data_IF_812046370067
#
_entry.id   IF_812046370067
#
_cell.length_a   1.000
_cell.length_b   1.000
_cell.length_c   1.000
_cell.angle_alpha   90.00
_cell.angle_beta   90.00
_cell.angle_gamma   90.00
#
_symmetry.space_group_name_H-M   'P 1'
#
loop_
_entity.id
_entity.type
_entity.pdbx_description
1 polymer ?
#
# COMPACT_ATOMS: atom_id res chain seq x y z
N UNK A 1 23.41 0.96 -18.51
CA UNK A 1 22.71 -0.64 -17.95
C UNK A 1 21.95 -0.44 -16.43
N UNK A 2 22.93 -0.11 -15.21
CA UNK A 2 22.72 -0.01 -13.98
C UNK A 2 20.43 0.49 -13.67
N UNK A 3 21.00 1.92 -14.17
CA UNK A 3 19.63 2.57 -14.07
C UNK A 3 18.22 2.00 -15.15
N UNK A 4 18.37 1.38 -15.86
CA UNK A 4 17.75 0.72 -16.90
C UNK A 4 17.32 -0.76 -15.91
N UNK A 5 17.76 -1.39 -15.37
CA UNK A 5 17.68 -2.64 -14.40
C UNK A 5 17.09 -1.94 -13.23
N UNK A 6 17.21 -0.77 -12.39
CA UNK A 6 16.56 -0.29 -11.43
C UNK A 6 15.07 0.41 -11.79
N UNK A 7 14.73 1.15 -12.74
CA UNK A 7 13.41 1.14 -13.51
C UNK A 7 12.80 0.27 -13.82
N UNK A 8 13.35 -0.98 -14.42
CA UNK A 8 12.80 -2.30 -14.42
C UNK A 8 12.18 -2.58 -13.44
N UNK A 9 13.01 -2.98 -12.53
CA UNK A 9 12.62 -3.48 -10.98
C UNK A 9 11.55 -2.56 -10.34
N UNK A 10 11.61 -1.47 -10.37
CA UNK A 10 10.30 -0.60 -10.06
C UNK A 10 9.22 -0.51 -10.55
N UNK A 11 9.27 -0.65 -11.68
CA UNK A 11 8.20 -0.93 -12.59
C UNK A 11 7.25 -2.50 -11.93
N UNK A 12 7.74 -3.48 -12.14
CA UNK A 12 8.22 -4.80 -11.49
C UNK A 12 7.09 -4.66 -10.01
N UNK A 13 8.17 -3.93 -9.54
CA UNK A 13 7.40 -4.02 -7.96
C UNK A 13 6.05 -3.91 -7.88
N UNK A 14 6.13 -2.23 -8.32
CA UNK A 14 4.93 -1.68 -8.17
C UNK A 14 3.54 -2.27 -8.96
N UNK A 15 3.79 -2.78 -10.18
CA UNK A 15 2.80 -3.98 -10.46
C UNK A 15 2.54 -5.19 -9.95
N UNK A 16 3.23 -5.81 -9.09
CA UNK A 16 3.11 -6.95 -8.50
C UNK A 16 2.84 -6.24 -7.26
N UNK A 17 2.65 -5.03 -6.93
CA UNK A 17 1.95 -4.73 -5.32
C UNK A 17 0.44 -4.06 -5.77
N UNK A 18 0.30 -3.09 -6.71
CA UNK A 18 -1.17 -2.89 -6.88
C UNK A 18 -1.56 -3.96 -8.03
N UNK A 19 -1.49 -4.25 -8.89
CA UNK A 19 -1.90 -4.78 -9.88
C UNK A 19 -2.34 -3.81 -11.12
N UNK A 20 -2.49 -4.13 -12.57
CA UNK A 20 -2.78 -3.66 -13.41
C UNK A 20 -4.13 -2.63 -12.83
N UNK A 21 -4.37 -1.22 -12.56
CA UNK A 21 -5.05 -0.79 -12.31
C UNK A 21 -5.24 0.49 -13.04
N UNK A 22 -6.37 0.84 -14.11
CA UNK A 22 -6.02 1.35 -15.45
C UNK A 22 -7.18 2.23 -14.59
N UNK A 23 -7.22 3.57 -14.15
CA UNK A 23 -7.92 4.43 -14.03
C UNK A 23 -7.54 5.76 -14.31
N UNK A 24 -8.13 6.35 -15.74
CA UNK A 24 -8.08 7.39 -16.04
C UNK A 24 -8.38 8.72 -15.62
N UNK A 25 -9.68 7.69 -14.89
CA UNK A 25 -10.51 9.46 -14.21
C UNK A 25 -9.96 9.67 -12.57
N UNK A 26 -8.62 9.21 -12.08
CA UNK A 26 -8.39 9.75 -11.45
C UNK A 26 -7.06 11.07 -11.37
N UNK A 27 -6.91 10.91 -12.64
CA UNK A 27 -6.50 12.19 -13.50
C UNK A 27 -7.06 13.48 -13.56
N UNK A 28 -8.24 13.10 -13.85
CA UNK A 28 -9.15 14.26 -13.51
C UNK A 28 -8.98 15.38 -12.40
N UNK A 29 -8.84 17.39 -12.34
CA UNK A 29 -8.35 17.41 -10.66
C UNK A 29 -9.89 17.72 -10.47
N UNK A 30 -10.26 17.35 -9.30
CA UNK A 30 -11.22 17.18 -8.51
C UNK A 30 -10.83 18.16 -7.13
N UNK A 31 -11.51 19.21 -7.36
CA UNK A 31 -11.51 20.75 -6.09
C UNK A 31 -12.25 20.37 -5.10
N UNK A 32 -12.63 19.24 -4.87
CA UNK A 32 -13.53 19.18 -3.51
C UNK A 32 -12.29 18.45 -2.75
N UNK A 33 -10.71 17.79 -3.64
CA UNK A 33 -9.83 17.01 -2.50
C UNK A 33 -9.03 18.48 -2.44
N UNK A 34 -9.10 19.63 -2.39
CA UNK A 34 -8.16 20.86 -2.01
C UNK A 34 -8.87 21.18 -0.88
N UNK A 35 -9.83 20.62 -0.45
CA UNK A 35 -9.72 21.50 0.90
C UNK A 35 -9.22 20.87 1.78
N UNK A 36 -7.92 22.20 2.53
CA UNK A 36 -7.03 21.72 3.36
C UNK A 36 -7.03 21.39 4.55
N UNK A 37 -8.30 22.20 5.26
CA UNK A 37 -8.84 21.67 6.54
C UNK A 37 -9.23 20.53 6.81
N UNK A 38 -9.93 19.68 5.65
CA UNK A 38 -10.29 18.03 5.88
C UNK A 38 -9.26 17.45 5.24
N UNK A 39 -8.30 17.68 4.89
CA UNK A 39 -7.12 17.07 4.40
C UNK A 39 -6.39 17.04 5.84
N UNK A 40 -6.05 18.16 6.59
CA UNK A 40 -5.37 18.09 7.98
C UNK A 40 -6.10 17.13 8.68
N UNK A 41 -7.11 17.26 8.75
CA UNK A 41 -7.70 16.37 9.38
C UNK A 41 -7.73 15.06 9.37
N UNK A 42 -7.89 14.83 8.34
CA UNK A 42 -7.47 13.18 7.83
C UNK A 42 -5.80 13.00 7.75
N UNK A 43 -5.40 13.46 7.63
CA UNK A 43 -4.03 13.22 7.91
C UNK A 43 -3.43 12.99 9.33
N UNK A 44 -3.88 14.07 10.11
CA UNK A 44 -3.62 13.72 11.70
C UNK A 44 -4.60 13.19 12.71
N UNK A 45 -5.55 12.63 12.02
CA UNK A 45 -7.25 12.46 13.16
C UNK A 45 -6.92 10.93 12.51
N UNK A 46 -6.32 10.01 11.56
CA UNK A 46 -6.58 8.92 11.30
C UNK A 46 -5.83 8.48 11.45
N UNK A 47 -6.41 7.33 12.77
CA UNK A 47 -5.83 5.99 13.35
C UNK A 47 -4.61 5.25 12.00
N UNK A 48 -4.84 5.72 10.82
CA UNK A 48 -3.81 5.07 10.05
C UNK A 48 -2.46 5.79 10.06
N UNK A 49 -2.34 7.05 10.07
CA UNK A 49 -1.28 7.84 10.40
C UNK A 49 -0.21 7.56 11.25
N UNK A 50 -0.94 7.13 13.10
CA UNK A 50 -0.18 6.27 13.83
C UNK A 50 0.37 5.15 13.71
N UNK A 51 0.11 4.13 13.10
CA UNK A 51 0.38 3.02 12.56
C UNK A 51 1.20 3.20 11.21
N UNK A 52 1.63 4.31 10.41
CA UNK A 52 2.09 4.05 9.64
C UNK A 52 3.77 4.81 10.06
N UNK A 53 3.09 5.93 11.32
CA UNK A 53 4.53 6.91 11.82
C UNK A 53 5.19 5.62 12.68
N UNK A 54 4.41 4.61 13.47
CA UNK A 54 5.40 3.69 14.02
C UNK A 54 6.24 2.66 13.65
N UNK A 55 5.06 2.11 12.68
CA UNK A 55 5.89 1.21 11.09
C UNK A 55 7.28 2.13 11.13
N UNK A 56 7.51 3.53 10.36
CA UNK A 56 8.68 4.07 10.17
C UNK A 56 10.11 4.22 10.80
N UNK A 57 9.46 4.30 12.77
CA UNK A 57 10.11 4.69 13.47
C UNK A 57 10.63 3.08 13.86
N UNK A 58 10.05 1.97 13.59
CA UNK A 58 10.55 0.99 13.81
C UNK A 58 12.04 0.65 12.39
N UNK A 59 11.68 1.32 11.34
CA UNK A 59 12.11 0.97 10.09
C UNK A 59 13.53 1.71 10.28
N UNK A 60 13.57 3.23 10.95
CA UNK A 60 14.39 3.91 11.33
C UNK A 60 15.29 3.30 11.73
N UNK A 61 15.00 2.70 13.21
CA UNK A 61 15.75 2.28 14.49
C UNK A 61 16.17 1.01 14.23
N UNK A 62 15.81 0.09 13.08
CA UNK A 62 16.22 -0.90 12.66
C UNK A 62 17.38 -0.53 11.47
N UNK A 63 16.98 0.12 10.46
CA UNK A 63 18.39 0.64 10.00
C UNK A 63 19.67 1.10 10.43
N UNK A 64 19.30 2.22 11.45
CA UNK A 64 19.95 3.18 12.19
C UNK A 64 21.18 1.70 13.15
N UNK A 65 20.48 0.79 13.66
CA UNK A 65 21.07 -0.25 14.29
C UNK A 65 21.87 -1.04 13.47
N UNK A 66 21.82 -1.43 12.20
CA UNK A 66 22.70 -1.81 11.28
C UNK A 66 23.44 -1.36 10.89
N UNK A 67 23.20 -0.03 10.32
CA UNK A 67 24.40 0.56 10.12
C UNK A 67 25.10 1.12 11.29
N UNK A 68 24.61 1.41 12.55
CA UNK A 68 26.07 1.66 13.64
C UNK A 68 27.13 0.26 13.71
N UNK A 69 25.92 -0.76 13.65
CA UNK A 69 26.52 -2.38 13.92
C UNK A 69 27.76 -2.38 13.26
N UNK A 70 27.49 -1.91 11.75
CA UNK A 70 28.46 -2.52 10.34
C UNK A 70 29.07 -1.46 10.36
N UNK A 71 29.42 -0.36 11.02
CA UNK A 71 30.31 0.95 10.84
C UNK A 71 31.53 0.90 12.44
N UNK A 72 30.60 0.01 13.52
CA UNK A 72 31.49 -0.15 14.87
C UNK A 72 32.75 -1.61 14.39
N UNK A 73 31.57 -2.50 13.27
CA UNK A 73 32.39 -3.81 13.50
C UNK A 73 33.70 -3.34 11.93
N UNK A 74 33.19 -2.50 11.41
CA UNK A 74 34.33 -2.41 10.71
C UNK A 74 35.55 -0.66 10.93
N UNK A 75 35.44 -0.49 11.54
CA UNK A 75 36.29 0.67 12.50
C UNK A 75 37.72 -0.26 12.75
N UNK A 76 37.76 -1.66 12.83
CA UNK A 76 39.21 -1.97 12.76
C UNK A 76 39.89 -2.08 11.54
N UNK A 77 39.25 -2.38 10.21
CA UNK A 77 39.42 -1.99 9.03
C UNK A 77 39.65 -0.23 8.55
N UNK A 78 39.12 0.44 9.14
CA UNK A 78 38.60 2.03 8.65
C UNK A 78 40.19 2.76 9.36
N UNK A 79 40.69 2.20 10.46
CA UNK A 79 41.70 2.75 11.61
C UNK A 79 43.40 3.15 10.65
N UNK A 80 43.73 1.31 10.08
CA UNK A 80 44.43 2.00 9.06
C UNK A 80 44.81 2.29 7.50
N UNK A 81 43.60 3.04 7.35
CA UNK A 81 43.37 3.39 5.96
C UNK A 81 43.97 4.92 5.64
N UNK A 82 44.36 5.55 7.03
CA UNK A 82 45.36 6.76 6.63
C UNK A 82 46.77 6.42 6.33
N UNK A 83 47.43 5.45 6.48
CA UNK A 83 48.41 4.56 6.14
C UNK A 83 48.24 3.54 4.70
N UNK A 84 47.02 3.66 4.27
CA UNK A 84 47.11 2.40 3.12
C UNK A 84 47.66 3.00 2.01
N UNK A 85 47.88 2.62 0.73
CA UNK A 85 48.29 3.30 -0.57
C UNK A 85 46.67 3.12 -1.51
N UNK A 86 46.65 4.21 -1.94
CA UNK A 86 45.70 4.44 -2.88
C UNK A 86 44.34 2.99 -3.64
N UNK A 87 45.10 2.37 -4.00
CA UNK A 87 45.07 1.09 -4.89
C UNK A 87 44.30 0.09 -3.72
N UNK A 88 44.77 0.31 -2.65
CA UNK A 88 44.17 -0.97 -1.60
C UNK A 88 43.28 -0.25 -0.69
N UNK A 89 43.24 1.04 -0.43
CA UNK A 89 41.88 2.06 -0.05
C UNK A 89 40.75 1.61 -1.30
N UNK A 90 40.98 1.83 -2.14
CA UNK A 90 39.79 2.30 -2.80
C UNK A 90 39.08 0.88 -2.97
N UNK A 91 40.56 -0.68 -3.02
CA UNK A 91 39.27 -2.10 -3.33
C UNK A 91 39.04 -2.25 -1.57
N UNK A 92 39.72 -2.05 -0.61
CA UNK A 92 38.93 -1.69 0.73
C UNK A 92 38.03 -1.10 1.08
N UNK A 93 37.65 -0.13 0.31
CA UNK A 93 35.81 0.93 0.13
C UNK A 93 34.85 0.18 -0.59
N UNK A 94 35.33 -0.34 -1.84
CA UNK A 94 34.43 -1.07 -2.34
C UNK A 94 33.59 -2.31 -1.74
N UNK A 95 34.78 -3.34 -0.92
CA UNK A 95 34.52 -4.02 0.05
C UNK A 95 33.37 -4.06 0.62
N UNK A 96 33.45 -2.59 1.58
CA UNK A 96 32.90 -2.17 3.13
C UNK A 96 31.52 -1.82 2.11
N UNK A 97 31.52 -0.95 1.19
CA UNK A 97 30.16 -0.58 0.39
C UNK A 97 29.46 -1.40 -0.15
N UNK A 98 30.07 -2.49 -0.98
CA UNK A 98 28.93 -3.56 -0.89
C UNK A 98 28.40 -4.68 -0.06
N UNK A 99 29.52 -5.04 1.03
CA UNK A 99 29.10 -5.44 2.10
C UNK A 99 28.04 -4.91 3.20
N UNK A 100 28.31 -3.28 2.96
CA UNK A 100 26.73 -2.40 3.52
C UNK A 100 25.71 -2.80 3.02
N UNK A 101 25.60 -2.59 1.49
CA UNK A 101 24.39 -2.74 0.51
C UNK A 101 23.68 -3.69 0.71
N UNK A 102 24.91 -5.55 0.55
CA UNK A 102 24.20 -6.70 0.88
C UNK A 102 23.40 -6.45 1.97
N UNK A 103 23.78 -5.94 3.43
CA UNK A 103 22.96 -6.42 4.57
C UNK A 103 21.77 -5.44 4.78
N UNK A 104 22.33 -4.07 4.29
CA UNK A 104 21.08 -2.90 4.36
C UNK A 104 19.55 -3.56 3.07
N UNK A 105 20.31 -3.81 2.08
CA UNK A 105 19.47 -4.10 1.00
C UNK A 105 18.52 -5.72 1.48
N UNK A 106 19.36 -6.38 2.34
CA UNK A 106 18.08 -7.62 2.90
C UNK A 106 17.54 -7.26 4.00
N UNK A 107 17.81 -6.76 5.23
CA UNK A 107 16.87 -5.96 5.91
C UNK A 107 15.67 -5.19 5.34
N UNK A 108 16.16 -4.27 4.01
CA UNK A 108 14.96 -3.61 3.02
C UNK A 108 13.96 -4.82 2.88
N UNK A 109 14.30 -5.83 2.40
CA UNK A 109 13.55 -6.58 2.13
C UNK A 109 13.10 -7.43 2.77
N UNK A 110 13.43 -7.89 4.13
CA UNK A 110 12.68 -8.21 5.18
C UNK A 110 11.38 -7.27 5.45
N UNK A 111 12.16 -6.14 6.12
CA UNK A 111 11.06 -4.98 6.23
C UNK A 111 9.92 -4.24 5.11
N UNK A 112 10.36 -4.40 3.97
CA UNK A 112 9.60 -4.08 2.86
C UNK A 112 8.12 -5.55 2.52
N UNK A 113 8.64 -6.49 2.79
CA UNK A 113 7.76 -7.55 2.51
C UNK A 113 6.59 -7.76 3.87
N UNK A 114 7.01 -7.38 4.97
CA UNK A 114 6.46 -7.08 6.30
C UNK A 114 5.33 -5.97 6.01
N UNK A 115 5.83 -5.12 5.71
CA UNK A 115 5.30 -3.41 5.28
C UNK A 115 3.94 -4.06 4.48
N UNK A 116 4.45 -4.73 3.44
CA UNK A 116 3.75 -5.40 2.35
C UNK A 116 2.18 -6.00 2.86
N UNK A 117 2.64 -7.16 3.78
CA UNK A 117 1.73 -7.87 4.53
C UNK A 117 0.63 -7.23 5.10
N UNK A 118 1.25 -5.98 5.99
CA UNK A 118 0.36 -5.12 6.84
C UNK A 118 -0.34 -4.35 5.85
N UNK A 119 -0.43 -4.05 4.86
CA UNK A 119 -0.65 -2.94 3.98
C UNK A 119 -1.86 -3.28 3.31
N UNK A 120 -1.44 -4.65 2.86
CA UNK A 120 -2.47 -5.64 2.36
C UNK A 120 -3.39 -5.97 3.38
N UNK A 121 -3.59 -6.28 4.45
CA UNK A 121 -4.31 -7.40 5.67
C UNK A 121 -5.40 -5.10 5.60
N UNK A 122 -4.63 -3.85 5.63
CA UNK A 122 -5.20 -2.78 6.01
C UNK A 122 -6.27 -2.28 4.85
N UNK A 123 -5.58 -3.11 3.60
CA UNK A 123 -6.22 -2.44 2.80
C UNK A 123 -7.67 -3.54 2.53
N UNK A 124 -7.28 -4.55 2.78
CA UNK A 124 -9.00 -5.67 2.60
C UNK A 124 -9.71 -5.23 3.78
N UNK A 125 -9.32 -4.77 5.12
CA UNK A 125 -9.82 -4.10 6.39
C UNK A 125 -10.51 -3.58 5.99
N UNK A 126 -10.15 -2.21 5.31
CA UNK A 126 -10.58 -1.15 4.54
C UNK A 126 -11.98 -1.20 3.94
N UNK A 127 -11.83 -2.40 2.41
CA UNK A 127 -13.36 -2.83 1.91
C UNK A 127 -14.01 -3.90 2.32
N UNK A 128 -14.03 -3.92 3.72
CA UNK A 128 -15.36 -4.59 4.49
C UNK A 128 -16.51 -3.43 5.05
N UNK A 129 -17.40 -4.21 4.60
CA UNK A 129 -18.55 -3.40 5.19
C UNK A 129 -18.43 -3.04 6.60
N UNK A 130 -18.82 -2.24 7.46
CA UNK A 130 -19.19 -1.74 9.04
C UNK A 130 -20.97 -2.27 8.85
N UNK A 131 -20.98 -3.21 10.04
CA UNK A 131 -22.38 -3.03 10.89
C UNK A 131 -23.42 -2.09 10.44
N UNK A 132 -23.11 -1.20 10.62
CA UNK A 132 -23.75 0.20 10.41
C UNK A 132 -23.96 0.21 8.95
N UNK A 133 -23.16 0.13 8.10
CA UNK A 133 -23.31 0.22 6.96
C UNK A 133 -23.86 -0.74 6.08
N UNK A 134 -24.41 -2.18 6.68
CA UNK A 134 -24.44 -3.28 6.49
C UNK A 134 -26.21 -2.73 6.77
N UNK A 135 -26.33 -2.54 7.95
CA UNK A 135 -27.74 -2.17 8.25
C UNK A 135 -28.33 -1.19 7.40
N UNK A 136 -27.76 -0.26 7.45
CA UNK A 136 -28.04 1.42 6.18
C UNK A 136 -28.35 0.37 4.62
N UNK A 137 -27.61 -0.17 4.03
CA UNK A 137 -27.73 -0.53 2.91
C UNK A 137 -29.05 -1.34 2.70
N UNK A 138 -29.19 -2.21 3.83
CA UNK A 138 -30.56 -3.42 4.14
C UNK A 138 -31.68 -2.68 3.90
N UNK A 139 -31.45 -0.86 4.90
CA UNK A 139 -32.96 -0.25 4.81
C UNK A 139 -33.05 0.66 3.79
N UNK A 140 -31.90 0.85 2.96
CA UNK A 140 -32.06 1.72 1.95
C UNK A 140 -32.49 0.78 0.81
N UNK A 141 -31.94 -0.76 0.53
CA UNK A 141 -32.83 -1.42 -0.13
C UNK A 141 -34.63 -2.02 -0.15
N UNK A 142 -34.83 -2.16 1.52
CA UNK A 142 -36.22 -2.12 1.74
C UNK A 142 -36.87 -1.19 1.54
N UNK A 143 -36.20 0.04 1.64
CA UNK A 143 -36.65 1.37 1.50
C UNK A 143 -37.37 2.08 0.26
N UNK A 144 -36.19 1.58 -0.71
CA UNK A 144 -36.42 2.28 -1.77
C UNK A 144 -37.40 1.89 -2.74
N UNK A 145 -38.26 3.26 -2.87
CA UNK A 145 -39.23 3.22 -3.74
C UNK A 145 -39.35 1.88 -5.19
N UNK A 146 -38.17 2.28 -5.48
CA UNK A 146 -37.84 2.10 -7.04
C UNK A 146 -37.32 0.31 -6.43
N UNK A 147 -36.85 -0.47 -5.79
CA UNK A 147 -36.89 -1.72 -5.43
C UNK A 147 -38.51 -2.16 -5.21
N UNK A 148 -39.14 -0.91 -4.55
CA UNK A 148 -40.86 -2.15 -4.60
C UNK A 148 -41.69 -1.29 -5.41
N UNK A 149 -41.08 -0.49 -6.68
CA UNK A 149 -41.83 -0.28 -7.87
C UNK A 149 -41.41 -1.99 -8.79
N UNK A 150 -40.09 -2.32 -9.02
CA UNK A 150 -40.06 -3.22 -9.49
C UNK A 150 -40.66 -4.73 -9.23
N UNK A 151 -40.74 -4.96 -7.74
CA UNK A 151 -41.26 -6.19 -7.55
C UNK A 151 -42.90 -5.89 -8.12
N UNK A 152 -43.57 -4.62 -7.63
CA UNK A 152 -44.87 -4.54 -7.93
C UNK A 152 -44.90 -4.59 -9.99
N UNK A 153 -44.44 -4.36 -10.06
CA UNK A 153 -44.55 -4.54 -12.06
C UNK A 153 -43.90 -6.06 -12.02
N UNK A 154 -42.91 -6.79 -11.56
CA UNK A 154 -43.00 -8.24 -11.75
C UNK A 154 -43.27 -8.79 -11.12
N UNK A 155 -44.72 -8.76 -10.66
CA UNK A 155 -45.51 -9.62 -10.05
C UNK A 155 -46.39 -9.32 -10.70
N UNK A 156 -46.77 -8.48 -11.60
CA UNK A 156 -48.16 -7.59 -12.02
C UNK A 156 -47.77 -8.18 -13.53
N UNK A 157 -46.54 -8.68 -14.03
CA UNK A 157 -46.12 -9.85 -15.21
C UNK A 157 -46.60 -11.15 -14.87
N UNK A 158 -45.81 -11.46 -14.31
CA UNK A 158 -46.27 -13.22 -13.91
C UNK A 158 -47.45 -13.28 -13.90
N UNK A 159 -48.53 -12.32 -13.05
CA UNK A 159 -50.03 -12.45 -13.28
C UNK A 159 -50.83 -12.43 -14.51
N UNK A 160 -49.93 -11.72 -15.36
CA UNK A 160 -50.76 -11.36 -16.88
C UNK A 160 -50.34 -12.63 -17.63
N UNK A 161 -49.15 -13.00 -17.43
CA UNK A 161 -48.56 -14.41 -17.77
C UNK A 161 -49.55 -15.54 -17.21
N UNK A 162 -49.59 -16.11 -16.25
CA UNK A 162 -50.44 -17.30 -15.60
C UNK A 162 -51.63 -16.75 -16.48
N UNK A 163 -52.41 -15.55 -16.18
CA UNK A 163 -53.46 -15.71 -16.45
C UNK A 163 -54.04 -15.96 -18.16
N UNK A 164 -52.74 -15.56 -18.74
CA UNK A 164 -52.54 -16.00 -19.85
C UNK A 164 -52.71 -17.31 -20.51
N UNK A 165 -52.34 -17.97 -20.00
CA UNK A 165 -52.14 -19.48 -19.78
C UNK A 165 -53.00 -20.33 -19.19
N UNK A 166 -53.98 -19.70 -18.42
CA UNK A 166 -55.38 -20.42 -18.14
C UNK A 166 -56.49 -19.90 -18.49
N UNK A 167 -56.62 -19.54 -19.99
CA UNK A 167 -57.80 -18.88 -20.50
C UNK A 167 -57.52 -20.57 -21.46
N UNK A 168 -58.46 -21.30 -21.91
CA UNK A 168 -58.58 -22.00 -22.78
C UNK A 168 -59.22 -21.37 -24.12
#
# INVERSE_FOLDING_TARGET
>A
PLLGALVVAGVAANFVQVKALFAPEIIKPKFEKLNPLAGFKNIFFSSRTYIELVKNLIKFGVIFWVLYSSIKGSMRDIIPIASMRLDQTATLAGSLISSLLYKVGVVFLILGGADYMIQKKLHMKNMMMSKEEVKQEYKEQEGDPHVKHMRKHLFEQLMHESVAHNVP
#
